data_IF_977337739308
#
_entry.id   IF_977337739308
#
_cell.length_a   1.000
_cell.length_b   1.000
_cell.length_c   1.000
_cell.angle_alpha   90.00
_cell.angle_beta   90.00
_cell.angle_gamma   90.00
#
_symmetry.space_group_name_H-M   'P 1'
#
loop_
_entity.id
_entity.type
_entity.pdbx_description
1 polymer ?
#
# COMPACT_ATOMS: atom_id res chain seq x y z
N UNK A 1 -16.24 -5.34 13.33
CA UNK A 1 -16.13 -4.07 12.79
C UNK A 1 -16.94 -3.96 11.63
N UNK A 2 -17.46 -3.00 10.84
CA UNK A 2 -17.98 -2.60 9.14
C UNK A 2 -17.07 -2.59 8.39
N UNK A 3 -17.19 -4.27 7.92
CA UNK A 3 -15.24 -4.01 7.10
C UNK A 3 -16.24 -3.26 5.72
N UNK A 4 -15.16 -2.33 4.43
CA UNK A 4 -15.78 -2.16 3.63
C UNK A 4 -15.59 -3.55 2.04
N UNK A 5 -16.31 -3.07 1.27
CA UNK A 5 -16.58 -4.37 0.48
C UNK A 5 -15.03 -4.62 -0.43
N UNK A 6 -14.50 -5.63 -0.21
CA UNK A 6 -13.04 -6.09 -0.27
C UNK A 6 -12.84 -5.54 -1.94
N UNK A 7 -13.73 -5.50 -2.94
CA UNK A 7 -13.81 -5.69 -4.65
C UNK A 7 -12.45 -6.63 -4.73
N UNK A 8 -11.44 -5.79 -5.91
CA UNK A 8 -10.24 -6.75 -5.99
C UNK A 8 -9.23 -6.38 -5.17
N UNK A 9 -9.50 -5.91 -4.04
CA UNK A 9 -7.96 -5.61 -3.10
C UNK A 9 -7.20 -4.60 -3.77
N UNK A 10 -7.82 -3.57 -4.55
CA UNK A 10 -7.15 -3.07 -5.06
C UNK A 10 -8.10 -1.53 -4.61
N UNK A 11 -7.24 -0.31 -4.99
CA UNK A 11 -8.37 0.93 -4.88
C UNK A 11 -8.71 1.57 -6.40
N UNK A 12 -8.53 0.55 -6.89
CA UNK A 12 -9.09 1.02 -8.34
C UNK A 12 -10.56 1.27 -8.93
N UNK A 13 -11.52 0.47 -8.65
CA UNK A 13 -13.24 0.78 -8.17
C UNK A 13 -13.09 1.63 -7.66
N UNK A 14 -12.98 2.08 -6.57
CA UNK A 14 -13.12 3.22 -5.39
C UNK A 14 -13.15 4.73 -5.93
N UNK A 15 -11.34 4.49 -6.54
CA UNK A 15 -11.23 5.88 -7.60
C UNK A 15 -12.36 5.87 -8.67
N UNK A 16 -12.82 5.08 -9.02
CA UNK A 16 -12.96 5.10 -10.55
C UNK A 16 -14.72 5.77 -10.05
N UNK A 17 -15.11 4.87 -9.51
CA UNK A 17 -16.39 5.55 -8.69
C UNK A 17 -16.39 6.92 -7.91
N UNK A 18 -15.43 7.24 -7.44
CA UNK A 18 -15.19 8.81 -7.05
C UNK A 18 -14.83 10.04 -7.86
N UNK A 19 -14.31 9.31 -9.13
CA UNK A 19 -14.23 10.02 -10.42
C UNK A 19 -15.47 10.31 -11.30
N UNK A 20 -16.08 9.40 -11.38
CA UNK A 20 -17.30 9.36 -12.09
C UNK A 20 -18.31 10.28 -10.98
N UNK A 21 -18.62 10.25 -10.12
CA UNK A 21 -19.39 10.61 -8.98
C UNK A 21 -19.13 12.70 -9.53
N UNK A 22 -18.02 12.53 -9.90
CA UNK A 22 -17.40 13.85 -9.68
C UNK A 22 -17.01 14.93 -8.27
N UNK A 23 -16.35 15.78 -7.93
CA UNK A 23 -15.43 16.72 -7.05
C UNK A 23 -16.10 17.52 -6.44
N UNK A 24 -16.43 18.18 -5.55
CA UNK A 24 -17.06 19.99 -5.82
C UNK A 24 -15.85 20.19 -3.78
N UNK A 25 -15.13 21.18 -5.14
CA UNK A 25 -14.29 21.70 -3.64
C UNK A 25 -15.69 22.63 -2.89
N UNK A 26 -14.66 22.07 -1.61
CA UNK A 26 -15.60 23.04 -0.36
C UNK A 26 -14.68 24.57 0.11
N UNK A 27 -15.27 25.63 0.48
CA UNK A 27 -14.95 27.03 0.73
C UNK A 27 -13.57 26.08 2.12
N UNK A 28 -13.95 25.45 2.80
CA UNK A 28 -13.56 24.87 3.87
C UNK A 28 -11.52 25.21 3.67
N UNK A 29 -10.57 25.39 4.54
CA UNK A 29 -9.75 24.94 4.48
C UNK A 29 -8.94 23.35 4.99
N UNK A 30 -8.11 22.85 4.16
CA UNK A 30 -7.58 21.48 4.54
C UNK A 30 -6.69 21.63 5.64
N UNK A 31 -6.47 20.71 6.65
CA UNK A 31 -5.61 21.09 7.46
C UNK A 31 -4.25 20.11 7.09
N UNK A 32 -3.01 19.83 7.42
CA UNK A 32 -2.09 19.16 7.32
C UNK A 32 -0.86 19.32 8.67
N UNK A 33 -0.32 17.60 8.31
CA UNK A 33 0.89 17.87 9.68
C UNK A 33 1.30 18.19 8.60
N UNK A 34 2.70 18.90 8.89
CA UNK A 34 3.80 19.15 8.30
C UNK A 34 5.23 18.75 9.11
N UNK A 35 5.53 17.65 8.71
CA UNK A 35 6.82 17.15 9.29
C UNK A 35 8.12 18.30 9.03
N UNK A 36 8.15 18.82 10.63
CA UNK A 36 9.62 19.42 11.37
C UNK A 36 10.67 19.09 11.04
N UNK A 37 11.38 17.36 11.60
CA UNK A 37 12.53 16.88 11.87
C UNK A 37 12.19 15.67 11.44
N UNK A 38 13.16 14.68 11.26
CA UNK A 38 13.17 13.36 11.00
C UNK A 38 13.09 12.62 12.25
N UNK A 39 11.82 11.45 11.84
CA UNK A 39 11.29 10.74 13.13
C UNK A 39 11.82 9.67 12.26
N UNK A 40 12.67 8.27 13.26
CA UNK A 40 12.63 6.67 12.74
C UNK A 40 12.46 5.80 13.66
N UNK A 41 11.67 4.71 13.32
CA UNK A 41 11.39 3.74 13.87
C UNK A 41 11.69 2.40 13.09
N UNK A 42 12.48 1.47 14.55
CA UNK A 42 13.39 0.21 14.09
C UNK A 42 12.63 -0.78 14.35
N UNK A 43 12.27 -1.87 14.29
CA UNK A 43 11.95 -3.02 14.68
C UNK A 43 12.50 -4.19 13.56
N UNK A 44 13.68 -4.49 14.31
CA UNK A 44 14.47 -6.01 13.42
C UNK A 44 15.45 -5.45 12.25
N UNK A 45 15.14 -6.56 11.32
CA UNK A 45 14.91 -5.77 9.75
C UNK A 45 14.03 -4.79 9.28
N UNK A 46 13.03 -4.42 9.83
CA UNK A 46 11.95 -3.33 9.53
C UNK A 46 12.14 -1.86 9.50
N UNK A 47 11.98 -1.24 8.83
CA UNK A 47 12.37 0.37 9.30
C UNK A 47 11.56 1.31 8.65
N UNK A 48 10.98 2.05 9.42
CA UNK A 48 10.09 3.28 9.08
C UNK A 48 10.89 4.54 9.56
N UNK A 49 10.98 6.02 8.37
CA UNK A 49 10.57 7.00 8.92
C UNK A 49 10.52 8.23 7.96
N UNK A 50 10.10 9.38 8.11
CA UNK A 50 9.43 10.09 7.82
C UNK A 50 10.37 11.20 8.07
N UNK A 51 10.76 12.38 6.93
CA UNK A 51 11.74 13.50 6.84
C UNK A 51 10.57 14.83 6.64
N UNK A 52 11.34 16.05 6.74
CA UNK A 52 10.54 16.93 6.29
C UNK A 52 10.38 16.93 4.69
N UNK A 53 9.08 17.33 4.19
CA UNK A 53 9.38 17.82 2.38
C UNK A 53 8.77 19.29 2.32
N UNK A 54 8.77 19.73 1.26
CA UNK A 54 8.47 21.25 0.66
C UNK A 54 7.35 21.48 0.71
N UNK A 55 6.14 20.87 -0.26
CA UNK A 55 4.96 20.67 0.46
C UNK A 55 3.83 19.61 -0.51
N UNK A 56 4.74 18.21 -0.26
CA UNK A 56 4.37 17.09 -1.30
C UNK A 56 4.62 15.97 -0.07
N UNK A 57 3.86 14.74 0.04
CA UNK A 57 4.03 13.21 0.41
C UNK A 57 4.17 12.48 -0.87
N UNK A 58 5.20 12.44 -0.12
CA UNK A 58 5.96 10.64 -0.75
C UNK A 58 6.55 10.12 -0.13
N UNK A 59 6.44 8.64 -1.19
CA UNK A 59 6.78 7.40 -0.18
C UNK A 59 7.62 6.80 -0.96
N UNK A 60 8.44 6.19 -0.50
CA UNK A 60 9.73 5.35 -0.79
C UNK A 60 9.68 4.03 -0.21
N UNK A 61 8.91 3.10 -0.72
CA UNK A 61 9.15 1.49 -0.19
C UNK A 61 9.97 0.28 -0.54
N UNK A 62 10.46 0.03 0.25
CA UNK A 62 11.49 -1.43 -0.60
C UNK A 62 11.16 -2.56 0.51
N UNK A 63 10.16 -3.50 -0.75
CA UNK A 63 9.68 -4.74 -0.49
C UNK A 63 10.60 -6.07 -0.40
N UNK A 64 11.03 -6.52 1.11
CA UNK A 64 12.04 -7.63 0.47
C UNK A 64 11.31 -9.13 1.15
N UNK A 65 11.15 -9.69 0.17
CA UNK A 65 10.89 -10.98 -0.33
C UNK A 65 11.64 -12.26 -0.81
N UNK A 66 12.58 -12.28 0.50
CA UNK A 66 13.73 -13.26 -0.22
C UNK A 66 13.28 -14.68 -0.31
N UNK A 67 12.33 -15.09 0.09
CA UNK A 67 11.64 -16.48 0.07
C UNK A 67 10.95 -17.16 -1.30
N UNK A 68 10.53 -15.92 -2.29
CA UNK A 68 9.87 -15.53 -3.71
C UNK A 68 10.52 -15.75 -4.31
N UNK A 69 11.23 -16.47 -5.49
CA UNK A 69 12.08 -16.28 -6.92
C UNK A 69 11.39 -15.34 -7.65
N UNK A 70 10.05 -15.11 -7.63
CA UNK A 70 9.05 -14.25 -8.39
C UNK A 70 9.52 -12.14 -7.97
N UNK A 71 8.57 -12.62 -6.54
CA UNK A 71 8.84 -11.27 -5.67
C UNK A 71 10.13 -10.41 -5.53
N UNK A 72 10.59 -11.20 -4.93
CA UNK A 72 12.55 -10.72 -4.71
C UNK A 72 12.53 -9.38 -4.09
N UNK A 73 12.98 -8.46 -4.01
CA UNK A 73 13.43 -6.75 -3.48
C UNK A 73 13.01 -6.63 -4.48
N UNK A 74 11.98 -5.33 -4.19
CA UNK A 74 11.48 -4.58 -5.26
C UNK A 74 11.27 -3.26 -4.25
N UNK A 75 11.67 -1.85 -5.00
CA UNK A 75 11.45 -0.76 -4.62
C UNK A 75 11.06 -0.09 -5.49
N UNK A 76 10.23 0.77 -4.93
CA UNK A 76 9.76 1.91 -5.91
C UNK A 76 9.59 3.03 -5.16
N UNK A 77 9.43 4.66 -5.45
CA UNK A 77 8.88 5.72 -4.84
C UNK A 77 7.62 6.56 -5.85
N UNK A 78 6.76 7.03 -5.11
CA UNK A 78 5.33 7.55 -5.48
C UNK A 78 5.29 9.53 -4.60
N UNK A 79 4.97 9.68 -5.34
CA UNK A 79 4.46 11.54 -5.36
C UNK A 79 2.98 11.11 -5.54
N UNK A 80 3.03 11.31 -4.21
CA UNK A 80 0.89 11.36 -4.29
C UNK A 80 0.64 12.94 -4.59
N UNK A 81 1.39 14.03 -5.15
CA UNK A 81 1.04 15.24 -5.85
C UNK A 81 0.88 14.71 -7.03
N UNK A 82 1.29 13.46 -7.97
CA UNK A 82 1.50 13.25 -9.01
C UNK A 82 0.08 13.33 -9.68
N UNK A 83 -0.13 13.28 -10.88
CA UNK A 83 -1.61 13.00 -11.90
C UNK A 83 -2.00 11.60 -11.87
N UNK A 84 -1.16 10.93 -12.71
CA UNK A 84 -0.99 9.68 -12.51
C UNK A 84 -0.17 8.58 -11.45
N UNK A 85 -1.23 7.94 -10.83
CA UNK A 85 -1.63 7.03 -9.25
C UNK A 85 -1.76 5.32 -9.99
N UNK A 86 -2.29 5.74 -11.04
CA UNK A 86 -2.94 4.44 -11.62
C UNK A 86 -2.07 2.88 -11.19
N UNK A 87 -0.76 3.42 -11.40
CA UNK A 87 0.08 1.56 -11.25
C UNK A 87 -0.53 1.57 -9.26
N UNK A 88 -0.49 2.74 -8.55
CA UNK A 88 -0.69 2.58 -7.26
C UNK A 88 -2.49 1.83 -6.77
N UNK A 89 -2.91 3.03 -7.35
CA UNK A 89 -4.17 2.32 -6.90
C UNK A 89 -5.01 1.03 -7.57
N UNK A 90 -4.40 0.83 -8.57
CA UNK A 90 -4.75 -0.24 -9.00
C UNK A 90 -3.70 -1.95 -8.41
N UNK A 91 -2.60 -1.62 -7.82
CA UNK A 91 -2.12 -2.79 -7.23
C UNK A 91 -3.37 -3.32 -6.36
N UNK A 92 -3.21 -4.98 -6.03
CA UNK A 92 -4.06 -5.66 -5.68
C UNK A 92 -3.00 -5.66 -4.43
N UNK A 93 -3.29 -6.68 -3.43
CA UNK A 93 -2.66 -7.64 -2.38
C UNK A 93 -2.38 -8.95 -2.78
N UNK A 94 -1.32 -9.54 -2.48
CA UNK A 94 -0.76 -10.18 -2.21
C UNK A 94 -0.08 -11.16 -1.34
N UNK A 95 -0.03 -13.00 -1.50
CA UNK A 95 -0.14 -13.92 -0.62
C UNK A 95 0.73 -14.96 -1.63
N UNK A 96 1.68 -15.85 -1.06
CA UNK A 96 1.78 -16.73 -1.41
C UNK A 96 1.10 -17.61 -1.28
N UNK A 97 1.63 -18.94 -1.85
CA UNK A 97 0.50 -20.16 -2.04
C UNK A 97 0.64 -21.22 -0.69
N UNK A 98 1.69 -21.37 -0.26
CA UNK A 98 2.28 -21.41 0.84
C UNK A 98 2.03 -21.44 1.96
N UNK A 99 1.56 -19.92 2.20
CA UNK A 99 0.88 -19.47 3.24
C UNK A 99 -0.99 -19.06 3.52
N UNK A 100 -1.34 -19.29 2.42
CA UNK A 100 -2.77 -19.66 2.33
C UNK A 100 -3.62 -20.32 3.39
N UNK A 101 -3.12 -21.34 3.78
CA UNK A 101 -3.45 -22.28 5.01
C UNK A 101 -3.36 -21.93 6.08
N UNK A 102 -1.98 -21.30 6.88
CA UNK A 102 -2.11 -20.59 7.82
C UNK A 102 -2.65 -19.20 8.00
N UNK A 103 -2.72 -18.34 7.18
CA UNK A 103 -3.87 -16.86 7.13
C UNK A 103 -5.13 -17.21 7.10
N UNK A 104 -5.65 -18.32 6.77
CA UNK A 104 -7.23 -19.20 7.17
C UNK A 104 -7.14 -19.64 8.10
N UNK A 105 -6.25 -19.96 9.01
CA UNK A 105 -6.62 -20.50 10.24
C UNK A 105 -6.42 -19.40 11.41
N UNK A 106 -6.03 -18.34 11.07
CA UNK A 106 -5.84 -17.60 12.05
C UNK A 106 -7.28 -16.30 11.51
N UNK A 107 -7.94 -16.89 10.83
CA UNK A 107 -9.28 -16.25 10.01
C UNK A 107 -9.43 -14.98 9.63
N UNK A 108 -8.15 -14.82 8.64
CA UNK A 108 -8.13 -13.73 7.88
C UNK A 108 -8.63 -14.14 6.57
N UNK A 109 -8.43 -13.56 5.35
CA UNK A 109 -8.44 -13.62 4.09
C UNK A 109 -9.79 -14.14 3.68
N UNK A 110 -11.21 -14.55 4.87
CA UNK A 110 -12.48 -14.98 4.18
C UNK A 110 -12.72 -15.18 3.03
N UNK A 111 -12.96 -13.70 2.24
CA UNK A 111 -13.06 -13.74 1.43
C UNK A 111 -12.06 -13.63 -0.09
N UNK A 112 -11.02 -13.88 0.18
CA UNK A 112 -9.86 -14.14 -0.75
C UNK A 112 -9.90 -15.41 -1.98
N UNK A 113 -9.41 -14.64 -3.26
CA UNK A 113 -9.83 -15.98 -4.02
C UNK A 113 -8.66 -15.55 -5.02
N UNK A 114 -8.79 -15.83 -6.43
CA UNK A 114 -7.73 -15.42 -7.33
C UNK A 114 -8.13 -14.33 -8.41
N UNK A 115 -9.49 -13.88 -7.41
CA UNK A 115 -9.88 -12.67 -8.73
C UNK A 115 -9.96 -11.27 -7.39
N UNK A 116 -9.57 -11.73 -6.59
CA UNK A 116 -9.20 -10.37 -5.84
C UNK A 116 -8.24 -10.46 -5.30
N UNK A 117 -6.85 -11.22 -4.88
CA UNK A 117 -5.56 -11.47 -4.38
C UNK A 117 -4.80 -12.08 -5.25
N UNK A 118 -3.34 -11.40 -5.72
CA UNK A 118 -2.60 -11.76 -6.02
C UNK A 118 -2.03 -13.50 -5.76
N UNK A 119 -1.89 -14.28 -6.23
CA UNK A 119 -1.23 -15.68 -5.37
C UNK A 119 -0.01 -15.92 -6.75
N UNK A 120 1.33 -15.92 -5.80
CA UNK A 120 2.36 -16.35 -6.58
C UNK A 120 2.59 -17.88 -5.89
N UNK A 121 3.23 -18.86 -6.39
CA UNK A 121 3.57 -20.28 -6.05
C UNK A 121 4.93 -20.40 -7.11
N UNK A 122 6.24 -20.11 -5.95
CA UNK A 122 7.31 -20.50 -6.79
C UNK A 122 7.63 -19.20 -7.76
N UNK A 123 7.82 -19.31 -8.83
CA UNK A 123 8.21 -18.27 -10.06
C UNK A 123 6.80 -18.32 -10.62
N UNK A 124 5.51 -18.11 -10.64
CA UNK A 124 4.34 -18.19 -11.21
C UNK A 124 3.02 -17.27 -9.91
N UNK A 125 2.91 -16.25 -11.44
CA UNK A 125 1.25 -15.73 -10.54
C UNK A 125 0.57 -16.67 -10.99
N UNK A 126 -0.70 -17.17 -10.16
CA UNK A 126 -1.45 -18.45 -10.51
C UNK A 126 -2.76 -17.47 -11.10
N UNK A 127 -2.81 -16.10 -10.88
CA UNK A 127 -3.87 -15.67 -11.43
C UNK A 127 -4.37 -15.35 -12.77
N UNK A 128 -5.31 -15.68 -13.51
CA UNK A 128 -5.16 -15.22 -14.91
C UNK A 128 -4.93 -13.76 -15.38
N UNK A 129 -4.29 -13.67 -16.40
CA UNK A 129 -4.01 -12.23 -16.70
C UNK A 129 -2.46 -11.53 -16.11
N UNK A 130 -2.14 -12.53 -15.19
CA UNK A 130 -0.82 -12.31 -13.91
C UNK A 130 -1.07 -10.50 -13.47
N UNK A 131 0.01 -10.17 -13.79
CA UNK A 131 0.15 -8.59 -12.78
C UNK A 131 -0.15 -7.57 -13.60
N UNK A 132 -0.97 -6.51 -13.12
CA UNK A 132 -1.54 -5.86 -13.03
C UNK A 132 -0.04 -4.37 -14.00
N UNK A 133 0.75 -4.49 -13.13
CA UNK A 133 2.34 -4.01 -13.58
C UNK A 133 3.44 -4.62 -13.06
N UNK A 134 4.91 -4.39 -13.67
CA UNK A 134 5.90 -5.13 -13.07
C UNK A 134 6.36 -4.90 -11.83
N UNK A 135 5.61 -3.57 -11.18
CA UNK A 135 6.13 -3.39 -9.52
C UNK A 135 5.04 -3.46 -8.53
N UNK A 136 3.57 -4.28 -9.31
CA UNK A 136 2.20 -4.31 -8.80
C UNK A 136 2.54 -4.88 -7.06
N UNK A 137 3.14 -5.76 -6.65
CA UNK A 137 3.73 -5.90 -5.05
C UNK A 137 4.24 -4.65 -4.64
N UNK A 138 4.93 -4.26 -4.49
CA UNK A 138 5.52 -2.80 -4.04
C UNK A 138 4.90 -1.50 -4.39
N UNK A 139 3.80 -1.79 -5.34
CA UNK A 139 3.39 -0.38 -5.78
C UNK A 139 1.86 -0.62 -4.73
N UNK A 140 1.59 -2.09 -4.59
CA UNK A 140 0.07 -2.23 -3.13
C UNK A 140 1.35 -1.99 -1.53
N UNK A 141 2.28 -2.04 -1.24
CA UNK A 141 3.35 -1.86 -0.42
C UNK A 141 2.96 -0.45 0.00
N UNK A 142 3.14 0.72 -1.14
CA UNK A 142 3.00 1.91 -1.21
C UNK A 142 0.86 2.73 -0.80
N UNK A 143 0.45 2.08 -1.71
CA UNK A 143 -1.22 1.74 -1.33
C UNK A 143 -1.33 1.63 0.07
N UNK A 144 -0.96 0.84 0.79
CA UNK A 144 -1.31 0.15 2.04
C UNK A 144 -0.67 1.38 2.95
N UNK A 145 0.47 1.94 3.33
CA UNK A 145 1.37 2.92 3.58
C UNK A 145 0.81 4.32 3.88
N UNK A 146 0.29 4.64 2.24
CA UNK A 146 -1.00 5.61 2.06
C UNK A 146 -1.81 6.07 2.98
N UNK A 147 -2.74 5.02 2.49
CA UNK A 147 -3.90 4.58 3.73
C UNK A 147 -3.88 4.71 5.30
N UNK A 148 -2.54 4.03 5.83
CA UNK A 148 -2.14 4.20 6.89
C UNK A 148 -1.84 5.48 7.82
N UNK A 149 -1.16 6.46 7.09
CA UNK A 149 -0.83 7.47 7.10
C UNK A 149 -2.21 8.68 7.75
N UNK A 150 -3.08 8.20 6.48
CA UNK A 150 -4.61 8.83 6.18
C UNK A 150 -5.48 8.83 7.66
N UNK A 151 -5.15 7.68 8.14
CA UNK A 151 -5.17 7.44 9.67
C UNK A 151 -5.28 8.71 11.03
N UNK A 152 -4.62 9.52 10.48
CA UNK A 152 -3.79 10.21 11.21
C UNK A 152 -4.70 11.54 11.41
N UNK A 153 -5.96 11.45 10.71
CA UNK A 153 -7.18 12.46 10.34
C UNK A 153 -6.61 13.88 9.54
N UNK A 154 -5.23 14.36 8.95
CA UNK A 154 -4.96 14.92 8.26
C UNK A 154 -3.98 14.62 7.06
N UNK A 155 -3.90 15.54 5.90
CA UNK A 155 -2.99 15.02 5.07
C UNK A 155 -1.45 15.65 5.46
N UNK A 156 -0.59 14.14 5.74
CA UNK A 156 1.14 14.39 6.06
C UNK A 156 1.61 15.29 4.82
N UNK A 157 2.51 15.83 4.98
CA UNK A 157 3.61 17.01 4.53
C UNK A 157 4.97 16.54 5.00
N UNK A 158 5.51 15.48 3.82
CA UNK A 158 7.03 14.66 4.49
C UNK A 158 7.15 13.66 3.16
N UNK A 159 8.67 13.03 3.65
CA UNK A 159 9.35 12.30 2.68
C UNK A 159 9.01 10.56 3.58
N UNK A 160 8.33 9.89 3.57
CA UNK A 160 8.30 8.59 3.75
C UNK A 160 9.51 7.48 3.76
N UNK A 161 10.29 6.72 4.03
CA UNK A 161 10.87 5.30 3.55
C UNK A 161 10.61 4.30 4.63
N UNK A 162 10.07 3.23 4.16
CA UNK A 162 9.66 2.57 4.46
C UNK A 162 10.50 1.02 4.32
N UNK A 163 11.09 0.49 4.95
CA UNK A 163 11.75 -1.19 4.10
C UNK A 163 11.40 -2.39 4.90
N UNK A 164 10.91 -3.13 4.08
CA UNK A 164 9.91 -4.31 4.56
C UNK A 164 9.08 -3.91 5.92
N UNK A 165 8.18 -2.99 5.84
CA UNK A 165 7.31 -2.76 6.68
C UNK A 165 5.57 -3.64 5.94
N UNK A 166 5.12 -2.96 7.26
CA UNK A 166 3.10 -3.76 6.83
C UNK A 166 2.63 -2.55 8.10
N UNK A 167 1.40 -2.84 8.23
CA UNK A 167 0.21 -2.25 9.01
C UNK A 167 0.50 -2.05 10.73
N UNK A 168 1.40 -3.00 11.26
CA UNK A 168 1.84 -3.27 12.69
C UNK A 168 2.75 -2.30 12.98
N UNK A 169 4.14 -2.19 11.98
CA UNK A 169 5.42 -1.48 11.75
C UNK A 169 4.73 0.11 11.84
N UNK A 170 3.90 0.57 10.97
CA UNK A 170 3.08 1.49 10.84
C UNK A 170 2.55 2.64 11.86
N UNK A 171 1.39 1.19 12.87
CA UNK A 171 0.79 1.52 13.76
C UNK A 171 1.48 1.69 14.92
N UNK A 172 3.03 1.46 15.41
CA UNK A 172 3.34 1.67 16.33
C UNK A 172 4.19 3.38 15.50
N UNK A 173 4.70 3.14 14.53
CA UNK A 173 5.45 4.81 14.24
C UNK A 173 4.24 5.88 14.46
#
# INVERSE_FOLDING_TARGET
>A
GPEVPIMDWSAKDFVQIIKNCGLKTLEGKRQFIKIKKKIEFKEDDKSINIAPAANNFEVRFTLNYERSPLIKTQTNSTNFQEKNLEDIYAARTFCLYEDIEEIKSIGLAKGGSLDNAIVVQGDKVLNEGGLRSKKEFVNHKILDLAGDFMLSGARVIGSVECIHGGHALTNEF
#
